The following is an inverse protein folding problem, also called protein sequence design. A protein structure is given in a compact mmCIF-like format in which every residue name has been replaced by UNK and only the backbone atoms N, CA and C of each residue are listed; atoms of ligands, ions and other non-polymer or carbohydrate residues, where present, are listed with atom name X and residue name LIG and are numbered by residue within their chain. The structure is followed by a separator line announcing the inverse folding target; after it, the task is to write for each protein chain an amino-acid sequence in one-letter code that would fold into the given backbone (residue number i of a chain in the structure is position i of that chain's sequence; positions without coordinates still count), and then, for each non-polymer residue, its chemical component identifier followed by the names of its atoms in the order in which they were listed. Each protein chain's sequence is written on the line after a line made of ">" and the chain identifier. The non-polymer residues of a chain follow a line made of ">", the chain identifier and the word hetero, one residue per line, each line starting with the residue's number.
data_IF_759985827791
#
_entry.id   IF_759985827791
#
_cell.length_a   1.000
_cell.length_b   1.000
_cell.length_c   1.000
_cell.angle_alpha   90.00
_cell.angle_beta   90.00
_cell.angle_gamma   90.00
#
_symmetry.space_group_name_H-M   'P 1'
#
loop_
_entity.id
_entity.type
_entity.pdbx_description
1 polymer ?
#
# COMPACT_ATOMS: atom_id res chain seq x y z
N UNK A 1 40.22 -19.05 -10.35
CA UNK A 1 38.83 -18.47 -11.18
C UNK A 1 38.08 -18.49 -10.53
N UNK A 2 36.76 -17.57 -10.13
CA UNK A 2 35.77 -17.82 -9.37
C UNK A 2 35.03 -16.63 -10.20
N UNK A 3 33.90 -17.83 -10.42
CA UNK A 3 32.53 -17.18 -11.50
C UNK A 3 31.16 -17.14 -10.47
N UNK A 4 30.25 -15.93 -10.53
CA UNK A 4 29.36 -16.08 -9.78
C UNK A 4 27.76 -15.08 -10.62
N UNK A 5 26.92 -15.68 -10.47
CA UNK A 5 26.03 -14.88 -11.27
C UNK A 5 24.47 -14.81 -10.58
N UNK A 6 23.54 -13.67 -10.59
CA UNK A 6 21.90 -14.01 -10.07
C UNK A 6 21.12 -14.48 -10.70
N UNK A 7 20.48 -15.23 -10.00
CA UNK A 7 19.18 -16.26 -10.24
C UNK A 7 18.12 -15.88 -9.25
N UNK A 8 16.83 -15.70 -10.75
CA UNK A 8 15.51 -15.25 -10.56
C UNK A 8 14.94 -16.75 -10.28
N UNK A 9 14.02 -17.07 -9.31
CA UNK A 9 12.65 -17.94 -9.43
C UNK A 9 11.67 -17.71 -8.59
N UNK A 10 10.66 -18.16 -8.60
CA UNK A 10 9.52 -18.03 -8.26
C UNK A 10 8.92 -17.41 -6.77
N UNK A 11 9.90 -18.19 -5.96
CA UNK A 11 10.02 -18.02 -4.89
C UNK A 11 10.93 -16.21 -4.34
N UNK A 12 12.28 -16.47 -5.05
CA UNK A 12 12.95 -14.85 -5.05
C UNK A 12 12.02 -13.73 -5.65
N UNK A 13 11.08 -13.88 -7.12
CA UNK A 13 10.19 -12.81 -7.28
C UNK A 13 9.05 -12.93 -5.92
N UNK A 14 8.59 -13.47 -5.51
CA UNK A 14 7.72 -13.56 -4.35
C UNK A 14 8.28 -12.47 -3.23
N UNK A 15 9.50 -12.67 -2.66
CA UNK A 15 10.44 -11.74 -1.89
C UNK A 15 10.54 -10.78 -2.46
N UNK A 16 11.20 -10.60 -4.27
CA UNK A 16 11.39 -9.14 -4.84
C UNK A 16 9.83 -8.23 -4.06
N UNK A 17 8.70 -8.94 -4.88
CA UNK A 17 7.24 -7.97 -5.32
C UNK A 17 7.51 -7.76 -3.58
N UNK A 18 7.07 -8.37 -2.46
CA UNK A 18 6.29 -8.21 -1.15
C UNK A 18 7.18 -7.43 -0.20
N UNK A 19 8.51 -7.65 -0.02
CA UNK A 19 9.71 -7.22 0.10
C UNK A 19 10.64 -6.24 0.12
N UNK A 20 11.22 -6.47 -1.41
CA UNK A 20 12.48 -6.21 -1.62
C UNK A 20 12.27 -4.49 -2.41
N UNK A 21 10.87 -4.63 -3.53
CA UNK A 21 10.71 -3.21 -3.88
C UNK A 21 10.05 -2.19 -3.03
N UNK A 22 8.69 -2.76 -2.15
CA UNK A 22 8.49 -1.86 -1.30
C UNK A 22 9.26 -1.54 -0.76
N UNK A 23 10.38 -1.67 0.23
CA UNK A 23 11.75 -1.31 0.66
C UNK A 23 12.64 -0.38 -0.86
N UNK A 24 12.78 -0.67 -1.66
CA UNK A 24 13.33 0.06 -2.38
C UNK A 24 12.52 1.54 -2.58
N UNK A 25 11.59 1.29 -2.79
CA UNK A 25 10.56 2.62 -3.02
C UNK A 25 10.91 3.57 -1.94
N UNK A 26 10.70 3.00 -0.88
CA UNK A 26 11.08 3.86 0.60
C UNK A 26 11.93 4.72 0.74
N UNK A 27 13.53 4.01 0.00
CA UNK A 27 14.69 5.06 -0.79
C UNK A 27 14.62 5.33 -1.72
N UNK A 28 14.10 5.44 -2.42
CA UNK A 28 13.79 5.94 -4.10
C UNK A 28 14.98 5.16 -5.22
N UNK A 29 15.25 3.86 -4.70
CA UNK A 29 16.66 3.31 -5.40
C UNK A 29 15.33 2.40 -6.66
N UNK A 30 16.33 2.57 -7.80
CA UNK A 30 15.96 2.01 -8.52
C UNK A 30 15.92 0.41 -9.20
N UNK A 31 14.77 0.30 -9.33
CA UNK A 31 14.47 -1.36 -9.27
C UNK A 31 15.37 -2.03 -10.43
N UNK A 32 16.62 -2.98 -10.04
CA UNK A 32 17.54 -3.33 -10.97
C UNK A 32 16.86 -4.34 -12.10
N UNK A 33 15.64 -5.04 -11.00
CA UNK A 33 15.28 -6.42 -12.41
C UNK A 33 13.50 -5.89 -12.49
N UNK A 34 12.78 -5.84 -13.47
CA UNK A 34 11.39 -5.77 -13.94
C UNK A 34 10.29 -6.61 -13.20
N UNK A 35 10.12 -6.74 -11.86
CA UNK A 35 9.98 -8.11 -11.63
C UNK A 35 8.73 -8.01 -11.85
N UNK A 36 7.65 -6.96 -11.82
CA UNK A 36 6.25 -7.20 -12.48
C UNK A 36 6.24 -8.05 -13.72
N UNK A 37 7.01 -7.33 -14.88
CA UNK A 37 7.13 -8.02 -15.96
C UNK A 37 7.56 -9.74 -16.06
N UNK A 38 9.03 -9.91 -15.15
CA UNK A 38 8.97 -11.41 -14.87
C UNK A 38 8.29 -12.23 -14.75
N UNK A 39 7.27 -11.88 -13.77
CA UNK A 39 6.26 -12.47 -13.30
C UNK A 39 5.04 -12.55 -14.58
N UNK A 40 4.65 -11.87 -15.41
CA UNK A 40 3.88 -11.72 -16.60
C UNK A 40 4.26 -12.96 -17.49
N UNK A 41 5.35 -12.51 -17.93
CA UNK A 41 6.21 -13.11 -19.66
C UNK A 41 6.61 -14.54 -18.81
N UNK A 42 6.90 -14.90 -17.69
CA UNK A 42 7.13 -16.16 -16.69
C UNK A 42 5.71 -17.09 -16.89
N UNK A 43 4.68 -16.60 -16.33
CA UNK A 43 3.12 -17.24 -16.65
C UNK A 43 3.06 -17.05 -18.09
N UNK A 44 2.79 -16.24 -18.62
CA UNK A 44 2.45 -16.77 -20.55
C UNK A 44 3.48 -18.02 -20.24
N UNK A 45 4.79 -17.74 -20.28
CA UNK A 45 5.72 -19.15 -20.79
C UNK A 45 5.44 -20.02 -20.04
N UNK A 46 5.27 -20.53 -18.84
CA UNK A 46 4.40 -21.62 -18.30
C UNK A 46 3.11 -22.34 -18.40
N UNK A 47 2.26 -21.51 -19.20
CA UNK A 47 0.97 -21.39 -19.66
C UNK A 47 1.41 -22.32 -20.85
N UNK A 48 1.38 -21.73 -21.36
CA UNK A 48 2.02 -22.46 -23.11
C UNK A 48 2.61 -23.82 -22.81
N UNK A 49 3.68 -24.23 -22.14
CA UNK A 49 4.31 -25.24 -21.79
C UNK A 49 3.19 -26.37 -20.91
N UNK A 50 2.39 -25.72 -19.90
CA UNK A 50 0.90 -26.82 -19.39
C UNK A 50 0.17 -27.28 -20.55
N UNK A 51 -0.28 -26.04 -21.12
CA UNK A 51 -0.66 -26.19 -22.31
C UNK A 51 -0.15 -27.74 -23.37
N UNK A 52 0.77 -27.17 -23.71
CA UNK A 52 1.36 -28.56 -24.73
C UNK A 52 1.59 -29.77 -24.21
N UNK A 53 1.75 -29.64 -22.75
CA UNK A 53 2.10 -30.89 -22.03
C UNK A 53 1.32 -31.58 -21.87
N UNK A 54 0.10 -30.86 -21.59
CA UNK A 54 -1.45 -31.09 -21.34
C UNK A 54 -1.86 -32.04 -22.66
N UNK A 55 -1.61 -31.52 -23.65
CA UNK A 55 -2.29 -31.73 -25.14
C UNK A 55 -1.51 -33.19 -25.64
N UNK A 56 -0.10 -33.37 -24.76
CA UNK A 56 0.75 -34.64 -25.43
C UNK A 56 0.01 -35.68 -24.30
N UNK A 57 -0.42 -35.39 -23.36
CA UNK A 57 -1.09 -36.40 -22.51
C UNK A 57 -2.25 -37.07 -23.24
N UNK A 58 -3.74 -36.53 -23.39
CA UNK A 58 -4.83 -36.07 -23.72
C UNK A 58 -4.22 -37.05 -25.33
N UNK A 59 -3.19 -36.97 -26.24
CA UNK A 59 -2.94 -37.64 -27.13
C UNK A 59 -2.32 -39.06 -26.99
N UNK A 60 -2.19 -39.48 -25.84
CA UNK A 60 -1.74 -40.93 -24.98
C UNK A 60 -0.55 -41.49 -25.49
N UNK A 61 -0.24 -42.57 -25.45
CA UNK A 61 0.97 -43.12 -25.82
C UNK A 61 1.82 -43.26 -24.40
N UNK A 62 2.84 -44.13 -24.95
CA UNK A 62 4.07 -44.22 -23.75
C UNK A 62 4.37 -43.35 -22.95
N UNK A 63 4.74 -42.79 -23.58
CA UNK A 63 5.34 -41.11 -22.53
C UNK A 63 3.98 -40.53 -21.56
N UNK A 64 2.82 -40.75 -21.61
CA UNK A 64 1.56 -39.87 -21.13
C UNK A 64 1.73 -40.17 -19.57
N UNK A 65 2.03 -41.67 -19.20
CA UNK A 65 2.21 -41.51 -17.94
C UNK A 65 2.77 -41.28 -17.30
N UNK A 66 4.17 -41.10 -17.87
CA UNK A 66 5.36 -40.90 -17.38
C UNK A 66 5.67 -38.99 -17.36
N UNK A 67 4.91 -37.88 -18.27
CA UNK A 67 4.66 -36.95 -18.53
C UNK A 67 4.23 -36.96 -17.26
N UNK A 68 2.75 -37.24 -16.75
CA UNK A 68 1.63 -37.24 -15.34
C UNK A 68 2.64 -37.10 -14.29
N UNK A 69 3.57 -37.79 -14.31
CA UNK A 69 4.23 -38.20 -13.26
C UNK A 69 5.55 -37.07 -12.99
N UNK A 70 5.47 -36.71 -13.96
CA UNK A 70 7.05 -36.26 -13.62
C UNK A 70 6.98 -34.65 -12.65
N UNK A 71 8.36 -34.70 -12.01
CA UNK A 71 8.81 -34.13 -10.81
C UNK A 71 8.51 -32.72 -11.70
N UNK A 72 9.11 -32.52 -12.85
CA UNK A 72 9.29 -30.86 -13.56
C UNK A 72 7.87 -30.34 -13.76
N UNK A 73 7.24 -31.43 -14.03
CA UNK A 73 5.80 -30.87 -14.58
C UNK A 73 5.39 -30.43 -13.30
N UNK A 74 5.01 -30.96 -11.89
CA UNK A 74 4.45 -30.79 -10.66
C UNK A 74 5.11 -29.46 -10.37
N UNK A 75 6.88 -29.13 -10.00
CA UNK A 75 7.30 -28.17 -9.82
C UNK A 75 6.38 -26.95 -10.81
N UNK A 76 6.71 -27.05 -12.16
CA UNK A 76 5.89 -25.65 -13.30
C UNK A 76 4.36 -25.56 -12.47
N UNK A 77 4.03 -27.09 -12.51
CA UNK A 77 2.25 -26.17 -11.65
C UNK A 77 1.98 -25.76 -10.82
N UNK A 78 3.25 -26.00 -9.53
CA UNK A 78 3.84 -25.10 -7.94
C UNK A 78 4.02 -24.15 -8.72
N UNK A 79 4.69 -23.48 -9.35
CA UNK A 79 5.63 -22.04 -9.54
C UNK A 79 4.18 -21.31 -10.64
N UNK A 80 3.69 -21.69 -11.05
CA UNK A 80 2.44 -21.35 -12.40
C UNK A 80 1.35 -20.90 -10.77
N UNK A 81 1.00 -21.76 -10.16
CA UNK A 81 0.04 -20.88 -9.04
C UNK A 81 0.66 -19.80 -8.53
N UNK A 82 2.11 -19.94 -7.78
CA UNK A 82 2.95 -19.19 -7.34
C UNK A 82 2.96 -17.70 -7.63
N UNK A 83 2.87 -17.72 -9.12
CA UNK A 83 3.24 -16.47 -9.93
C UNK A 83 2.03 -15.96 -10.07
N UNK A 84 0.90 -17.03 -10.10
CA UNK A 84 -0.44 -16.40 -10.78
C UNK A 84 -0.67 -15.49 -9.22
N UNK A 85 -0.88 -15.52 -8.21
CA UNK A 85 -0.90 -15.03 -7.15
C UNK A 85 -0.09 -13.75 -6.95
N UNK A 86 1.07 -13.83 -7.58
CA UNK A 86 1.38 -12.57 -7.73
C UNK A 86 1.36 -11.34 -8.22
N UNK A 87 0.74 -12.13 -10.21
CA UNK A 87 0.23 -11.14 -10.91
C UNK A 87 -1.22 -11.13 -10.62
N UNK A 88 -2.02 -11.52 -9.55
CA UNK A 88 -3.26 -11.03 -9.15
C UNK A 88 -3.01 -9.93 -8.29
N UNK A 89 -1.71 -10.04 -7.10
CA UNK A 89 -1.45 -8.80 -6.71
C UNK A 89 -0.97 -7.46 -7.74
N UNK A 90 -0.72 -7.90 -8.15
CA UNK A 90 -0.14 -6.88 -9.38
C UNK A 90 -1.41 -6.50 -10.25
N UNK A 91 -2.38 -6.45 -10.48
CA UNK A 91 -3.68 -6.21 -11.00
C UNK A 91 -4.20 -5.71 -10.56
N UNK A 92 -4.26 -6.11 -8.82
CA UNK A 92 -5.35 -5.19 -8.27
C UNK A 92 -4.25 -3.98 -8.09
N UNK A 93 -3.22 -4.01 -8.11
CA UNK A 93 -2.41 -2.40 -7.23
C UNK A 93 -2.90 -1.66 -8.88
N UNK A 94 -2.94 -2.04 -9.51
CA UNK A 94 -3.19 -0.96 -11.11
C UNK A 94 -4.56 -1.16 -11.72
N UNK A 95 -5.56 -1.55 -10.92
CA UNK A 95 -6.97 -1.63 -10.85
C UNK A 95 -7.65 0.53 -10.52
N UNK A 96 -8.08 0.93 -11.57
CA UNK A 96 -8.75 1.99 -11.46
C UNK A 96 -9.88 1.86 -10.74
N UNK A 97 -10.52 2.80 -9.86
CA UNK A 97 -11.69 2.63 -9.46
C UNK A 97 -12.81 2.25 -10.25
N UNK A 98 -14.07 1.44 -9.35
CA UNK A 98 -15.11 1.37 -10.27
C UNK A 98 -16.05 2.10 -11.05
N UNK A 99 -15.99 2.94 -10.21
CA UNK A 99 -16.87 4.09 -11.09
C UNK A 99 -16.19 5.13 -11.58
N UNK A 100 -14.79 5.25 -11.86
CA UNK A 100 -14.00 6.06 -12.60
C UNK A 100 -14.27 5.95 -13.93
N UNK A 101 -14.15 6.61 -15.06
CA UNK A 101 -14.07 6.57 -16.26
C UNK A 101 -12.63 7.39 -16.86
N UNK A 102 -11.96 6.65 -16.59
CA UNK A 102 -10.21 6.98 -17.23
C UNK A 102 -10.28 6.72 -18.59
N UNK A 103 -9.46 7.09 -19.30
CA UNK A 103 -9.26 6.90 -20.57
C UNK A 103 -7.70 6.83 -20.91
N UNK A 104 -7.18 5.64 -20.55
CA UNK A 104 -5.63 6.23 -20.79
C UNK A 104 -5.01 5.80 -22.03
N UNK A 105 -4.22 6.47 -22.53
CA UNK A 105 -3.34 6.75 -23.65
C UNK A 105 -2.51 5.36 -23.46
N UNK A 106 -2.91 4.50 -24.51
CA UNK A 106 -1.82 3.58 -25.02
C UNK A 106 -0.42 4.04 -25.46
N UNK A 107 0.81 3.78 -24.37
CA UNK A 107 1.84 3.90 -24.79
C UNK A 107 2.28 1.87 -25.51
N UNK A 108 3.21 1.57 -26.18
CA UNK A 108 3.67 0.45 -26.43
C UNK A 108 4.86 0.17 -25.69
N UNK A 109 4.64 -1.08 -24.69
CA UNK A 109 5.35 -1.98 -23.85
C UNK A 109 7.16 -1.52 -24.06
N UNK A 110 7.55 -0.80 -23.89
CA UNK A 110 9.36 -0.64 -24.14
C UNK A 110 9.99 -1.41 -23.01
N UNK A 111 9.16 -1.59 -21.64
CA UNK A 111 10.22 -2.66 -20.53
C UNK A 111 10.99 -0.96 -19.77
N UNK A 112 10.90 0.48 -19.74
CA UNK A 112 11.55 1.48 -19.84
C UNK A 112 11.28 2.55 -18.78
N UNK A 113 9.69 2.58 -18.99
CA UNK A 113 8.79 3.24 -17.91
C UNK A 113 9.04 3.32 -16.54
N UNK A 114 9.93 3.95 -16.14
CA UNK A 114 9.80 4.00 -14.27
C UNK A 114 9.68 5.55 -13.88
N UNK A 115 8.77 4.89 -12.31
CA UNK A 115 8.33 6.34 -12.17
C UNK A 115 9.35 7.31 -11.07
N UNK A 116 9.53 8.54 -11.47
CA UNK A 116 9.91 9.42 -11.67
C UNK A 116 10.43 9.84 -10.28
N UNK A 117 9.31 9.33 -9.12
CA UNK A 117 9.14 9.12 -7.60
C UNK A 117 10.17 8.17 -7.13
N UNK A 118 9.66 7.36 -6.93
CA UNK A 118 10.18 5.88 -6.30
C UNK A 118 10.86 5.15 -7.42
N UNK A 119 11.50 5.49 -8.74
CA UNK A 119 12.81 4.64 -9.45
C UNK A 119 12.24 3.07 -9.82
N UNK A 120 11.28 2.78 -9.11
CA UNK A 120 10.36 1.30 -9.62
C UNK A 120 10.12 1.35 -10.98
N UNK A 121 10.19 0.65 -11.74
CA UNK A 121 9.75 0.73 -12.95
C UNK A 121 8.10 0.13 -12.96
N UNK A 122 7.45 0.73 -13.73
CA UNK A 122 5.90 0.77 -14.37
C UNK A 122 5.19 -0.61 -15.02
N UNK A 123 4.87 -1.55 -14.79
CA UNK A 123 4.44 -2.53 -15.21
C UNK A 123 3.25 -2.26 -16.28
N UNK A 124 1.98 -1.69 -15.85
CA UNK A 124 0.93 -1.63 -17.37
C UNK A 124 0.42 0.23 -16.87
N UNK A 125 -0.18 0.47 -15.64
CA UNK A 125 -0.80 2.02 -15.63
C UNK A 125 0.22 3.03 -14.97
N UNK A 126 -0.09 4.80 -15.09
CA UNK A 126 0.96 5.31 -14.72
C UNK A 126 0.27 6.61 -15.11
N UNK A 127 0.40 7.36 -14.08
CA UNK A 127 0.23 9.10 -15.03
C UNK A 127 1.35 9.41 -15.27
N UNK A 128 1.53 10.15 -16.84
CA UNK A 128 2.35 10.99 -17.27
C UNK A 128 1.77 12.46 -17.59
N UNK A 129 3.14 13.29 -17.28
CA UNK A 129 2.35 14.75 -17.49
C UNK A 129 3.34 15.21 -18.28
N UNK A 130 3.34 15.81 -19.48
CA UNK A 130 3.71 16.53 -20.70
C UNK A 130 4.25 17.59 -20.29
N UNK A 131 3.70 18.42 -19.46
CA UNK A 131 3.82 20.18 -19.03
C UNK A 131 5.44 20.04 -18.33
N UNK A 132 5.26 19.36 -17.26
CA UNK A 132 6.08 19.45 -15.74
C UNK A 132 7.29 18.70 -16.65
N UNK A 133 7.98 18.22 -17.64
CA UNK A 133 9.00 17.85 -18.45
C UNK A 133 10.25 18.90 -18.23
N UNK A 134 9.80 20.15 -18.48
CA UNK A 134 11.36 21.06 -18.46
C UNK A 134 11.26 21.64 -17.47
N UNK A 135 10.73 21.89 -16.07
CA UNK A 135 10.63 22.77 -15.27
C UNK A 135 11.74 23.71 -14.73
N UNK A 136 13.37 22.34 -14.97
CA UNK A 136 14.42 22.44 -13.83
C UNK A 136 15.07 22.60 -14.74
N UNK A 137 15.77 21.45 -16.01
CA UNK A 137 16.52 20.94 -17.17
C UNK A 137 16.14 21.17 -17.99
N UNK A 138 16.36 21.56 -19.28
CA UNK A 138 16.36 22.12 -21.11
C UNK A 138 16.55 20.41 -21.44
N UNK A 139 17.64 20.37 -20.58
CA UNK A 139 18.44 18.24 -21.10
C UNK A 139 17.50 17.30 -20.45
N UNK A 140 16.73 17.11 -19.82
CA UNK A 140 15.86 15.84 -19.39
C UNK A 140 14.43 15.85 -20.16
N UNK A 141 14.55 15.12 -20.93
CA UNK A 141 13.61 14.94 -22.35
C UNK A 141 13.22 13.95 -21.45
N UNK A 142 12.98 13.28 -20.66
CA UNK A 142 11.87 12.16 -19.84
C UNK A 142 11.15 12.92 -19.49
N UNK A 143 9.28 12.16 -19.62
CA UNK A 143 8.11 12.87 -19.54
C UNK A 143 8.22 12.79 -17.42
N UNK A 144 7.22 13.55 -16.91
CA UNK A 144 7.06 13.08 -15.34
C UNK A 144 6.11 12.23 -15.18
N UNK A 145 6.62 10.58 -14.89
CA UNK A 145 5.82 9.87 -14.63
C UNK A 145 5.98 9.44 -13.39
N UNK A 146 4.39 8.71 -13.26
CA UNK A 146 3.89 8.71 -11.49
C UNK A 146 3.29 7.22 -11.75
N UNK A 147 3.69 6.06 -10.86
CA UNK A 147 3.11 5.07 -10.61
C UNK A 147 1.82 5.16 -10.05
N UNK A 148 0.86 4.14 -10.07
CA UNK A 148 -0.61 4.56 -9.35
C UNK A 148 -0.27 4.13 -8.36
N UNK A 149 0.62 3.24 -7.26
CA UNK A 149 1.11 3.51 -5.84
C UNK A 149 1.36 4.59 -5.36
N UNK A 150 2.69 5.44 -6.23
CA UNK A 150 3.16 6.63 -5.82
C UNK A 150 2.19 7.90 -5.78
N UNK A 151 1.01 7.73 -6.73
CA UNK A 151 -0.61 8.60 -6.75
C UNK A 151 -0.91 8.45 -5.49
N UNK A 152 -1.38 6.91 -5.53
CA UNK A 152 -2.62 6.76 -4.55
C UNK A 152 -1.99 7.32 -3.15
N UNK A 153 -0.30 7.41 -2.92
CA UNK A 153 0.17 7.98 -1.16
C UNK A 153 -0.51 9.55 -1.48
N UNK A 154 -0.79 10.45 -2.70
CA UNK A 154 -0.73 11.42 -3.05
C UNK A 154 0.19 12.49 -3.51
N UNK A 155 1.16 11.20 -4.25
CA UNK A 155 2.68 12.00 -5.28
C UNK A 155 1.85 12.46 -6.50
N UNK A 156 2.03 13.53 -6.35
CA UNK A 156 2.02 14.01 -7.64
C UNK A 156 2.80 15.20 -8.53
N UNK A 157 2.85 15.87 -9.92
CA UNK A 157 3.96 16.43 -10.00
C UNK A 157 3.17 17.90 -9.59
N UNK A 158 3.79 19.19 -9.73
CA UNK A 158 3.74 20.34 -9.38
C UNK A 158 2.62 21.21 -10.00
N UNK A 159 2.33 20.39 -11.23
CA UNK A 159 1.56 21.44 -12.13
C UNK A 159 -0.09 21.01 -12.11
N UNK A 160 -0.18 19.98 -10.80
CA UNK A 160 -1.35 19.03 -10.60
C UNK A 160 -2.36 18.76 -11.07
N UNK A 161 -3.13 19.46 -12.36
CA UNK A 161 -3.97 19.25 -13.32
C UNK A 161 -3.69 18.50 -14.91
N UNK A 162 -1.90 18.62 -14.94
CA UNK A 162 -1.19 18.25 -16.43
C UNK A 162 -1.45 16.76 -16.56
N UNK A 163 -1.78 15.90 -15.81
CA UNK A 163 -1.70 14.73 -15.91
C UNK A 163 -2.63 13.93 -16.81
N UNK A 164 -2.09 12.72 -17.79
CA UNK A 164 -2.93 11.63 -18.06
C UNK A 164 -2.90 10.51 -18.27
N UNK A 165 -3.88 9.53 -17.67
CA UNK A 165 -3.34 8.16 -17.68
C UNK A 165 -2.70 7.94 -18.66
N UNK A 166 -1.88 6.12 -18.23
CA UNK A 166 -1.02 5.77 -19.47
C UNK A 166 -1.63 4.76 -19.19
N UNK A 167 -1.20 3.42 -20.27
CA UNK A 167 -1.18 2.49 -20.34
C UNK A 167 -0.35 1.72 -21.21
N UNK A 168 0.42 0.55 -20.66
CA UNK A 168 1.48 -0.37 -21.99
C UNK A 168 0.88 -1.39 -22.91
N UNK A 169 -0.18 -1.80 -21.57
CA UNK A 169 -1.08 -2.86 -22.32
C UNK A 169 -2.44 -2.54 -22.31
N UNK A 170 -3.72 -2.82 -23.07
CA UNK A 170 -4.97 -2.99 -22.92
C UNK A 170 -5.58 -3.53 -21.60
N UNK A 171 -6.14 -3.30 -20.72
CA UNK A 171 -6.71 -3.66 -19.60
C UNK A 171 -7.07 -4.86 -19.84
N UNK A 172 -7.74 -4.74 -21.05
CA UNK A 172 -8.82 -5.87 -21.43
C UNK A 172 -7.95 -7.59 -22.03
N UNK A 173 -6.74 -7.00 -22.62
CA UNK A 173 -5.64 -8.02 -22.65
C UNK A 173 -5.43 -8.88 -21.23
N UNK A 174 -5.13 -7.90 -20.17
CA UNK A 174 -4.55 -8.36 -18.85
C UNK A 174 -5.69 -9.29 -18.05
N UNK A 175 -7.00 -8.71 -18.43
CA UNK A 175 -8.15 -9.41 -17.66
C UNK A 175 -7.92 -11.03 -18.82
N UNK A 176 -8.08 -10.86 -19.61
CA UNK A 176 -8.38 -12.35 -20.38
C UNK A 176 -7.02 -13.40 -20.02
N UNK A 177 -5.64 -12.59 -19.90
CA UNK A 177 -4.76 -13.74 -19.44
C UNK A 177 -5.17 -14.27 -17.99
N UNK A 178 -5.95 -12.99 -17.03
CA UNK A 178 -5.99 -13.80 -16.19
C UNK A 178 -7.14 -14.98 -15.93
N UNK A 179 -7.89 -14.64 -16.77
CA UNK A 179 -9.30 -15.45 -16.78
C UNK A 179 -8.65 -16.31 -17.23
N UNK A 180 -7.53 -16.81 -18.04
CA UNK A 180 -7.11 -18.22 -18.74
C UNK A 180 -6.49 -18.82 -18.22
N UNK A 181 -5.89 -17.75 -17.17
CA UNK A 181 -4.81 -18.78 -16.07
C UNK A 181 -5.48 -19.19 -15.24
N UNK A 182 -5.97 -18.85 -14.57
CA UNK A 182 -7.13 -18.79 -12.97
C UNK A 182 -8.11 -20.12 -13.65
N UNK A 183 -8.60 -20.09 -15.34
CA UNK A 183 -9.32 -21.56 -15.95
C UNK A 183 -8.53 -22.34 -15.55
N UNK A 184 -6.67 -22.83 -16.07
CA UNK A 184 -5.94 -23.97 -16.26
C UNK A 184 -5.54 -23.57 -14.73
N UNK A 185 -5.71 -23.04 -13.42
CA UNK A 185 -5.15 -23.46 -12.33
C UNK A 185 -6.56 -24.20 -11.69
N UNK A 186 -7.88 -23.48 -12.13
CA UNK A 186 -8.86 -25.18 -11.74
C UNK A 186 -9.19 -26.02 -12.63
N UNK A 187 -8.39 -26.28 -13.74
CA UNK A 187 -7.88 -27.29 -14.28
C UNK A 187 -7.26 -28.02 -13.96
N UNK A 188 -5.60 -27.70 -13.15
CA UNK A 188 -4.83 -28.22 -12.97
C UNK A 188 -5.03 -29.58 -11.29
N UNK A 189 -6.05 -28.29 -10.67
CA UNK A 189 -6.53 -29.03 -9.34
C UNK A 189 -7.36 -30.09 -9.48
N UNK A 190 -8.17 -29.78 -10.83
CA UNK A 190 -9.26 -30.63 -11.29
C UNK A 190 -10.87 -30.51 -10.72
N UNK A 191 -10.41 -29.91 -9.64
CA UNK A 191 -12.03 -29.41 -8.74
C UNK A 191 -11.98 -28.18 -8.40
N UNK A 192 -12.62 -26.97 -7.85
CA UNK A 192 -13.02 -26.13 -7.25
C UNK A 192 -12.41 -26.40 -5.54
N UNK A 193 -11.26 -25.77 -5.02
CA UNK A 193 -11.15 -25.41 -4.23
C UNK A 193 -11.47 -24.36 -3.37
N UNK A 194 -11.06 -24.13 -2.08
CA UNK A 194 -11.39 -22.57 -1.07
C UNK A 194 -9.79 -21.88 -1.75
N UNK A 195 -8.78 -22.42 -2.15
CA UNK A 195 -7.70 -21.78 -2.81
C UNK A 195 -7.61 -21.52 -3.75
N UNK A 196 -8.98 -21.78 -4.48
CA UNK A 196 -8.91 -21.57 -5.75
C UNK A 196 -9.24 -19.60 -6.40
N UNK A 197 -8.48 -19.24 -7.31
CA UNK A 197 -8.46 -17.98 -7.74
C UNK A 197 -9.77 -17.51 -7.66
N UNK A 198 -10.72 -16.43 -7.34
CA UNK A 198 -11.75 -15.87 -7.88
C UNK A 198 -11.56 -15.21 -8.98
N UNK A 199 -12.44 -14.93 -9.73
CA UNK A 199 -12.32 -13.79 -10.67
C UNK A 199 -11.99 -12.22 -9.94
N UNK A 200 -11.04 -11.72 -10.92
CA UNK A 200 -10.77 -10.01 -10.28
C UNK A 200 -11.28 -9.24 -9.60
N UNK A 201 -12.25 -9.08 -10.33
CA UNK A 201 -13.69 -8.27 -9.48
C UNK A 201 -14.09 -8.50 -8.26
N UNK A 202 -13.73 -9.74 -7.87
CA UNK A 202 -14.53 -10.37 -6.69
C UNK A 202 -13.44 -10.46 -5.47
N UNK A 203 -11.39 -11.01 -6.17
CA UNK A 203 -10.63 -10.30 -5.63
C UNK A 203 -10.90 -8.96 -4.56
N UNK A 204 -10.73 -8.36 -5.37
CA UNK A 204 -10.90 -6.76 -5.58
C UNK A 204 -11.86 -6.47 -4.24
N UNK A 205 -13.15 -7.12 -4.30
CA UNK A 205 -13.88 -6.56 -2.78
C UNK A 205 -13.09 -7.44 -1.63
N UNK A 206 -12.92 -8.42 -2.19
CA UNK A 206 -12.39 -8.95 -0.50
C UNK A 206 -10.84 -8.49 -0.08
N UNK A 207 -10.41 -7.82 -1.41
CA UNK A 207 -9.00 -7.16 -0.65
C UNK A 207 -9.28 -5.44 -0.29
N UNK A 208 -10.90 -5.32 -0.09
CA UNK A 208 -11.18 -3.90 -0.15
C UNK A 208 -11.88 -3.92 1.38
N UNK A 209 -12.58 -4.90 1.82
CA UNK A 209 -12.84 -5.28 3.08
C UNK A 209 -11.68 -5.73 4.11
N UNK A 210 -10.20 -5.92 3.66
CA UNK A 210 -9.55 -5.78 4.32
C UNK A 210 -8.92 -7.74 4.86
N UNK A 211 -9.76 -8.33 4.32
CA UNK A 211 -9.45 -9.73 4.18
C UNK A 211 -7.83 -10.23 4.10
N UNK A 212 -7.62 -9.95 2.92
CA UNK A 212 -5.80 -9.88 2.24
C UNK A 212 -5.15 -9.48 2.92
N UNK A 213 -5.15 -8.11 3.92
CA UNK A 213 -4.30 -7.78 5.09
C UNK A 213 -4.70 -8.75 6.04
N UNK A 214 -5.24 -9.22 6.66
CA UNK A 214 -5.11 -10.31 7.84
C UNK A 214 -4.15 -12.06 7.97
N UNK A 215 -3.69 -11.85 6.72
CA UNK A 215 -2.54 -12.84 6.63
C UNK A 215 -1.53 -12.78 8.28
N UNK A 216 -2.00 -13.99 8.73
CA UNK A 216 -1.01 -13.90 9.76
C UNK A 216 0.33 -13.51 9.98
N UNK A 217 1.25 -13.71 8.57
CA UNK A 217 2.27 -13.75 8.51
C UNK A 217 2.81 -12.27 7.96
N UNK A 218 1.57 -11.45 7.05
CA UNK A 218 2.48 -10.17 7.21
C UNK A 218 2.80 -9.03 8.29
N UNK A 219 3.64 -8.69 8.43
CA UNK A 219 3.92 -7.31 9.93
C UNK A 219 3.37 -6.32 9.34
N UNK A 220 2.20 -5.38 9.36
CA UNK A 220 2.08 -3.91 9.15
C UNK A 220 3.46 -3.19 9.31
N UNK A 221 3.96 -2.21 8.40
CA UNK A 221 4.78 -1.25 8.52
C UNK A 221 4.04 -0.55 9.88
N UNK A 222 5.05 -0.56 11.06
CA UNK A 222 4.88 0.27 12.04
C UNK A 222 5.55 1.78 11.45
N UNK A 223 4.97 2.27 11.75
CA UNK A 223 6.25 3.63 11.63
C UNK A 223 6.48 3.89 12.47
N UNK A 224 8.12 3.28 12.48
CA UNK A 224 9.29 4.24 13.33
C UNK A 224 9.13 5.84 13.55
N UNK A 225 8.95 5.80 14.52
CA UNK A 225 8.06 7.08 14.86
C UNK A 225 8.86 8.41 14.26
N UNK A 226 8.14 9.28 13.76
CA UNK A 226 8.71 10.36 13.08
C UNK A 226 9.55 11.21 13.61
N UNK A 227 10.90 11.29 13.45
CA UNK A 227 12.10 11.86 14.44
C UNK A 227 11.69 13.81 14.36
N UNK A 228 11.32 13.90 14.91
CA UNK A 228 11.22 16.06 14.92
C UNK A 228 12.28 16.01 14.44
N UNK A 229 13.32 16.43 13.41
CA UNK A 229 14.56 17.28 14.00
C UNK A 229 14.87 18.33 12.19
N UNK A 230 14.51 17.90 11.40
CA UNK A 230 14.71 17.87 9.90
C UNK A 230 13.52 18.56 8.60
N UNK A 231 13.69 19.24 7.93
CA UNK A 231 12.92 19.77 7.32
C UNK A 231 13.02 19.32 5.71
N UNK A 232 12.00 18.53 5.59
CA UNK A 232 12.38 17.65 4.32
C UNK A 232 12.25 18.24 2.86
N UNK A 233 11.90 19.41 2.82
CA UNK A 233 11.77 20.12 1.19
C UNK A 233 13.08 20.14 1.21
N UNK A 234 14.25 20.10 1.78
CA UNK A 234 15.60 20.65 1.87
C UNK A 234 15.76 19.21 0.58
N UNK A 235 15.06 18.29 0.92
CA UNK A 235 16.20 16.65 0.18
C UNK A 235 14.48 16.36 -0.78
N UNK A 236 13.23 16.55 -0.64
CA UNK A 236 12.53 16.22 -1.99
C UNK A 236 13.16 16.41 -3.06
N UNK A 237 12.06 15.62 -4.05
CA UNK A 237 12.46 15.99 -5.46
C UNK A 237 11.50 17.22 -5.49
N UNK A 238 12.22 18.44 -6.16
CA UNK A 238 11.58 19.73 -6.39
C UNK A 238 10.35 19.63 -6.48
N UNK A 239 10.13 18.87 -7.93
CA UNK A 239 9.05 18.04 -8.80
C UNK A 239 7.67 17.54 -7.99
N UNK A 240 8.22 17.18 -6.81
CA UNK A 240 6.85 16.54 -5.42
C UNK A 240 6.29 17.53 -5.21
N UNK A 241 5.04 17.42 -4.86
CA UNK A 241 4.00 17.86 -3.90
C UNK A 241 3.59 16.85 -3.14
N UNK A 242 4.47 16.11 -2.37
CA UNK A 242 4.20 15.68 -1.35
C UNK A 242 3.11 16.16 -0.17
N UNK A 243 2.67 15.68 0.54
CA UNK A 243 2.56 16.41 2.03
C UNK A 243 3.30 16.01 2.94
N UNK A 244 4.30 17.01 2.46
CA UNK A 244 5.77 17.31 3.49
C UNK A 244 5.10 18.05 4.39
N UNK A 245 5.36 17.25 5.68
CA UNK A 245 4.94 17.97 6.66
C UNK A 245 6.04 19.03 7.06
N UNK A 246 5.45 20.27 6.69
CA UNK A 246 6.71 21.45 7.35
C UNK A 246 7.39 21.29 8.42
N UNK A 247 8.48 20.59 8.62
CA UNK A 247 8.87 20.71 10.43
C UNK A 247 9.70 21.64 10.72
N UNK A 248 9.18 22.84 9.73
CA UNK A 248 9.96 24.14 10.06
C UNK A 248 8.94 24.81 10.42
N UNK A 249 7.84 24.30 10.41
CA UNK A 249 6.83 24.64 10.79
C UNK A 249 6.46 24.24 12.64
N UNK A 250 6.97 24.29 13.41
CA UNK A 250 6.70 23.67 14.40
C UNK A 250 5.21 24.42 15.07
N UNK A 251 4.45 23.22 15.56
CA UNK A 251 3.41 23.47 16.43
C UNK A 251 3.19 24.03 17.18
N UNK A 252 4.52 24.69 18.07
CA UNK A 252 4.70 25.14 19.10
C UNK A 252 4.55 26.90 18.26
N UNK A 253 4.40 27.33 16.96
CA UNK A 253 3.91 28.23 16.75
C UNK A 253 2.01 28.55 17.47
N UNK A 254 1.69 28.17 18.21
CA UNK A 254 0.63 28.19 19.34
C UNK A 254 1.09 28.55 21.28
N UNK A 255 2.36 28.37 21.04
CA UNK A 255 3.05 29.03 22.07
C UNK A 255 3.92 30.35 21.49
N UNK A 256 4.05 30.75 20.72
CA UNK A 256 4.25 32.27 20.52
C UNK A 256 3.33 33.30 21.15
N UNK A 257 4.05 34.18 21.92
CA UNK A 257 3.17 35.13 22.18
C UNK A 257 3.48 36.24 20.79
N UNK A 258 2.69 36.73 20.54
CA UNK A 258 2.88 37.35 19.36
C UNK A 258 2.91 39.34 20.13
N UNK A 259 4.25 39.58 19.49
CA UNK A 259 4.36 41.02 19.79
C UNK A 259 3.63 42.12 19.79
N UNK A 260 3.46 42.46 21.15
CA UNK A 260 1.35 43.19 21.58
C UNK A 260 0.33 43.10 22.43
N UNK A 261 0.57 41.45 22.41
CA UNK A 261 -0.83 40.62 22.94
C UNK A 261 -0.16 39.76 23.86
N UNK A 262 0.42 40.02 25.62
CA UNK A 262 0.95 39.55 26.70
C UNK A 262 -0.07 38.26 26.35
N UNK A 263 -0.50 37.20 25.90
CA UNK A 263 -1.26 35.87 25.75
C UNK A 263 -1.13 35.21 24.67
N UNK A 264 -0.39 33.95 24.23
CA UNK A 264 -0.04 33.13 23.70
C UNK A 264 -1.27 32.33 22.67
N UNK A 265 -1.56 31.92 21.70
CA UNK A 265 -2.63 32.13 20.44
C UNK A 265 -3.26 30.97 21.49
N UNK A 266 -3.06 29.63 21.95
CA UNK A 266 -3.77 28.62 22.43
C UNK A 266 -4.69 29.54 24.03
N UNK A 267 -3.65 30.64 24.32
CA UNK A 267 -4.50 31.11 25.73
C UNK A 267 -5.75 31.88 25.08
N UNK A 268 -5.75 32.10 24.08
CA UNK A 268 -6.37 33.03 23.51
C UNK A 268 -8.07 32.45 23.05
N UNK A 269 -7.55 30.92 22.72
CA UNK A 269 -8.41 30.17 22.21
C UNK A 269 -9.00 29.45 22.84
N UNK A 270 -8.23 29.11 24.14
CA UNK A 270 -9.01 28.77 25.77
C UNK A 270 -9.89 29.50 26.42
N UNK A 271 -9.76 30.95 26.30
CA UNK A 271 -10.30 32.08 26.65
C UNK A 271 -11.85 32.49 25.76
N UNK A 272 -11.78 32.09 24.46
CA UNK A 272 -12.51 32.26 23.72
C UNK A 272 -13.84 31.18 23.86
N UNK A 273 -12.82 30.02 24.05
CA UNK A 273 -14.14 29.11 24.14
C UNK A 273 -14.39 28.70 25.56
N UNK A 274 -14.22 29.44 26.66
CA UNK A 274 -14.80 29.79 27.89
C UNK A 274 -16.01 30.67 27.67
N UNK A 275 -15.39 32.04 27.02
CA UNK A 275 -16.54 33.11 26.60
C UNK A 275 -17.70 31.86 26.13
N UNK A 276 -17.68 31.61 25.30
CA UNK A 276 -18.60 30.62 24.15
C UNK A 276 -19.19 29.69 25.34
N UNK A 277 -18.73 29.42 26.12
CA UNK A 277 -19.30 28.49 27.39
C UNK A 277 -20.09 29.10 27.95
N UNK A 278 -19.81 30.16 28.64
CA UNK A 278 -20.99 31.48 29.02
C UNK A 278 -21.83 31.95 28.41
N UNK A 279 -21.81 31.93 26.97
CA UNK A 279 -22.52 32.60 25.94
C UNK A 279 -23.63 31.25 25.64
N UNK A 280 -23.29 30.12 25.50
CA UNK A 280 -23.93 28.74 24.96
C UNK A 280 -23.48 27.75 26.16
N UNK A 281 -24.61 27.70 27.48
CA UNK A 281 -24.80 26.69 28.12
C UNK A 281 -24.45 25.00 27.54
N UNK A 282 -24.98 24.71 26.58
CA UNK A 282 -25.02 23.50 25.67
C UNK A 282 -23.79 23.24 25.36
N UNK A 283 -22.46 24.08 25.24
CA UNK A 283 -21.18 23.61 24.89
C UNK A 283 -20.44 23.23 26.19
N UNK A 284 -20.71 23.32 27.50
CA UNK A 284 -20.54 22.59 29.03
C UNK A 284 -20.43 21.67 28.45
N UNK A 285 -19.46 20.62 28.52
CA UNK A 285 -19.37 19.01 28.52
C UNK A 285 -20.46 18.34 29.86
N UNK A 286 -20.65 19.36 30.70
CA UNK A 286 -21.39 18.89 31.98
C UNK A 286 -22.98 19.19 31.90
N UNK A 287 -23.06 20.09 31.27
CA UNK A 287 -24.85 20.13 30.29
C UNK A 287 -25.44 18.85 29.65
N UNK A 288 -25.62 17.97 30.68
CA UNK A 288 -26.35 16.59 30.09
C UNK A 288 -27.79 17.66 29.69
N UNK A 289 -28.26 17.48 28.51
CA UNK A 289 -29.55 17.58 28.44
C UNK A 289 -30.49 16.47 28.69
N UNK A 290 -31.36 16.57 29.68
CA UNK A 290 -32.29 15.70 30.25
C UNK A 290 -32.98 14.74 29.38
N UNK A 291 -33.65 15.59 27.94
CA UNK A 291 -34.55 15.20 27.08
C UNK A 291 -34.00 14.53 26.53
N UNK A 292 -32.51 14.14 26.02
CA UNK A 292 -32.09 13.14 24.63
C UNK A 292 -31.96 12.06 25.01
N UNK A 293 -33.24 11.15 25.30
CA UNK A 293 -33.12 9.96 24.69
C UNK A 293 -33.55 9.73 23.42
N UNK A 294 -32.55 9.01 22.37
CA UNK A 294 -32.52 8.53 21.11
C UNK A 294 -32.03 9.77 20.16
N UNK A 295 -30.28 10.29 20.25
CA UNK A 295 -29.77 10.55 19.02
C UNK A 295 -28.29 9.82 19.71
N UNK A 296 -27.80 8.36 19.70
CA UNK A 296 -26.57 7.88 19.84
C UNK A 296 -26.03 8.25 18.47
N UNK A 297 -25.71 9.25 17.90
CA UNK A 297 -23.82 9.33 17.18
C UNK A 297 -22.99 9.66 17.74
N UNK A 298 -22.55 8.49 18.33
CA UNK A 298 -20.95 8.22 18.84
C UNK A 298 -20.80 7.12 18.22
N UNK A 299 -19.17 7.17 17.85
CA UNK A 299 -18.74 5.76 17.04
C UNK A 299 -18.57 4.86 17.75
N UNK A 300 -19.39 3.53 17.71
CA UNK A 300 -19.65 2.41 18.16
C UNK A 300 -18.58 1.32 18.15
N UNK A 301 -17.83 1.28 18.97
CA UNK A 301 -16.89 0.49 18.97
C UNK A 301 -17.43 -1.09 19.32
N UNK A 302 -17.37 -2.31 18.42
CA UNK A 302 -18.01 -3.77 18.49
C UNK A 302 -17.23 -4.23 20.04
N UNK A 303 -17.93 -5.21 20.22
CA UNK A 303 -17.47 -5.51 21.54
C UNK A 303 -16.24 -6.95 21.29
N UNK A 304 -15.03 -6.10 22.06
CA UNK A 304 -13.90 -7.05 22.25
C UNK A 304 -13.91 -8.27 23.31
N UNK A 305 -14.27 -9.57 22.21
CA UNK A 305 -13.53 -10.79 23.15
C UNK A 305 -12.07 -10.84 23.56
N UNK A 306 -12.00 -10.87 24.82
CA UNK A 306 -10.67 -11.49 25.26
C UNK A 306 -10.22 -12.31 25.03
N UNK A 307 -9.12 -13.11 25.16
CA UNK A 307 -8.23 -14.29 24.96
C UNK A 307 -8.88 -15.26 25.90
N UNK A 308 -10.30 -15.10 26.88
CA UNK A 308 -10.44 -16.14 27.52
C UNK A 308 -12.21 -16.39 27.07
N UNK A 309 -12.62 -15.46 26.16
CA UNK A 309 -13.83 -15.82 25.45
C UNK A 309 -14.72 -14.84 26.32
N UNK A 310 -14.41 -14.43 27.24
CA UNK A 310 -15.42 -13.50 28.16
C UNK A 310 -16.28 -12.11 27.64
N UNK A 311 -17.43 -11.69 27.46
CA UNK A 311 -18.16 -10.45 26.92
C UNK A 311 -18.31 -9.74 28.10
N UNK A 312 -17.81 -8.13 28.13
CA UNK A 312 -17.97 -7.53 29.21
C UNK A 312 -19.36 -6.66 28.74
N UNK A 313 -20.34 -7.26 29.39
CA UNK A 313 -21.77 -6.42 29.50
C UNK A 313 -21.93 -5.21 30.40
N UNK A 314 -21.11 -4.41 31.02
CA UNK A 314 -21.58 -3.17 31.73
C UNK A 314 -20.10 -2.67 31.82
N UNK A 315 -20.30 -1.45 31.27
CA UNK A 315 -19.73 0.06 31.19
C UNK A 315 -20.26 0.94 32.18
N UNK A 316 -19.09 0.50 34.03
CA UNK A 316 -19.24 0.89 34.95
C UNK A 316 -18.27 1.69 34.99
N UNK A 317 -17.93 2.84 35.34
CA UNK A 317 -17.53 4.21 35.51
C UNK A 317 -16.65 4.08 36.99
N UNK A 318 -15.64 4.00 37.23
CA UNK A 318 -14.75 3.74 38.18
C UNK A 318 -14.16 5.10 38.77
N UNK A 319 -15.08 5.79 39.25
CA UNK A 319 -14.41 7.21 39.62
C UNK A 319 -13.09 7.27 40.45
N UNK A 320 -12.16 7.71 40.03
CA UNK A 320 -11.05 8.03 40.69
C UNK A 320 -10.83 9.45 41.31
N UNK A 321 -11.06 9.77 42.61
CA UNK A 321 -10.99 11.00 43.41
C UNK A 321 -9.47 11.33 43.05
N UNK A 322 -8.80 12.27 42.84
CA UNK A 322 -7.67 13.36 43.65
C UNK A 322 -7.16 13.22 44.54
N UNK A 323 -6.26 12.51 44.95
CA UNK A 323 -5.60 12.90 46.13
C UNK A 323 -3.88 12.67 46.19
N UNK A 324 -3.10 13.49 45.89
CA UNK A 324 -1.80 13.76 46.61
C UNK A 324 -1.06 12.43 46.61
N UNK A 325 0.26 12.70 46.15
CA UNK A 325 1.76 11.32 46.69
C UNK A 325 2.24 11.44 45.62
N UNK A 326 3.58 12.57 45.25
CA UNK A 326 4.52 12.04 44.28
C UNK A 326 5.53 11.06 44.69
N UNK A 327 5.77 9.61 43.75
CA UNK A 327 6.66 8.92 43.56
C UNK A 327 6.49 9.01 41.87
N UNK A 328 7.97 9.09 41.94
CA UNK A 328 8.40 9.03 40.46
C UNK A 328 9.31 7.68 40.07
N UNK A 329 9.05 6.52 39.36
CA UNK A 329 8.97 5.24 39.03
C UNK A 329 10.07 5.20 37.78
N UNK A 330 10.65 6.42 37.45
CA UNK A 330 11.29 5.91 35.65
C UNK A 330 12.58 7.15 36.47
N UNK A 331 13.46 5.88 36.31
CA UNK A 331 14.91 5.51 36.41
C UNK A 331 15.57 6.34 34.93
N UNK A 332 16.57 7.51 34.89
CA UNK A 332 16.46 8.08 33.67
C UNK A 332 17.39 7.15 32.54
N UNK A 333 17.92 7.14 31.83
CA UNK A 333 18.86 5.92 31.31
C UNK A 333 19.78 7.13 31.13
N UNK A 334 21.19 6.35 31.77
CA UNK A 334 22.38 6.72 31.47
C UNK A 334 23.13 7.26 30.13
N UNK A 335 23.31 8.31 29.67
CA UNK A 335 23.89 8.73 28.24
C UNK A 335 25.14 8.06 27.92
N UNK A 336 25.45 7.45 29.09
CA UNK A 336 27.51 6.54 28.20
C UNK A 336 27.27 5.16 28.67
N UNK A 337 26.18 4.28 28.42
CA UNK A 337 26.12 3.13 28.36
C UNK A 337 26.67 2.28 26.56
N UNK A 338 27.90 1.78 26.75
CA UNK A 338 27.95 0.76 25.50
C UNK A 338 26.92 -0.41 25.47
N UNK A 339 26.32 0.16 24.26
CA UNK A 339 25.44 -1.48 23.73
C UNK A 339 26.10 -2.24 23.32
N UNK A 340 25.19 -3.69 23.57
CA UNK A 340 25.87 -4.81 22.94
C UNK A 340 25.62 -4.95 21.59
#
# INVERSE_FOLDING_TARGET
>A
MKIAWNRTTAETLEMAINKALPNSRIVCRNEQYKNKAIVYYTLQKYSSLLKSTRAQVEMGGDNAESIQRSIKVRQVQKDFKKLFDLYKSILLSEMFAPDSREHPELLPYDNNVTCTYCRCNIFNRFLSCKSCKNLFSGEIEEPYDVCMECYCMGRSCGCQSGHTWVEQWKWKDLIHKYDDWRAQIIDIDGHMTDKTPLPLQEERRVCNTGAWRRDARQKPYEPKGTLPRHDSKKVADVRSVECLVDFSVSNLNWLREEEGFGQNAMQRRLHQAELDKLADPSLDPRDIDEDIAYARDGIAFPPVEDANGDVNENGDTHDLDAHNGVDSYYADPNANGDIP
#
